data_IF_943976724501
#
_entry.id   IF_943976724501
#
_cell.length_a   1.000
_cell.length_b   1.000
_cell.length_c   1.000
_cell.angle_alpha   90.00
_cell.angle_beta   90.00
_cell.angle_gamma   90.00
#
_symmetry.space_group_name_H-M   'P 1'
#
loop_
_entity.id
_entity.type
_entity.pdbx_description
1 polymer ?
#
# COMPACT_ATOMS: atom_id res chain seq x y z
N UNK A 1 -21.60 -6.18 -8.37
CA UNK A 1 -21.17 -7.01 -9.66
C UNK A 1 -21.79 -6.58 -10.60
N UNK A 2 -20.96 -6.42 -11.51
CA UNK A 2 -21.38 -5.87 -13.26
C UNK A 2 -22.48 -6.88 -13.75
N UNK A 3 -23.43 -6.10 -13.90
CA UNK A 3 -24.23 -7.20 -15.20
C UNK A 3 -24.65 -7.51 -16.60
N UNK A 4 -23.52 -6.27 -16.97
CA UNK A 4 -23.84 -6.44 -18.25
C UNK A 4 -22.80 -7.29 -18.90
N UNK A 5 -23.33 -8.52 -19.57
CA UNK A 5 -22.35 -9.38 -20.21
C UNK A 5 -20.97 -8.75 -20.88
N UNK A 6 -21.57 -7.83 -21.89
CA UNK A 6 -20.74 -6.89 -22.71
C UNK A 6 -19.76 -6.22 -22.21
N UNK A 7 -19.69 -5.28 -20.78
CA UNK A 7 -19.01 -4.95 -20.29
C UNK A 7 -17.98 -5.84 -19.31
N UNK A 8 -18.37 -6.80 -18.70
CA UNK A 8 -17.46 -8.04 -18.28
C UNK A 8 -16.41 -8.50 -19.21
N UNK A 9 -16.72 -8.80 -20.12
CA UNK A 9 -15.59 -9.27 -21.12
C UNK A 9 -14.73 -8.25 -21.66
N UNK A 10 -15.01 -6.83 -21.93
CA UNK A 10 -14.68 -5.59 -22.15
C UNK A 10 -13.44 -5.16 -20.74
N UNK A 11 -14.14 -5.91 -19.62
CA UNK A 11 -13.04 -5.62 -18.32
C UNK A 11 -12.36 -7.00 -18.14
N UNK A 12 -12.72 -7.81 -18.77
CA UNK A 12 -11.83 -9.17 -18.17
C UNK A 12 -10.59 -8.89 -19.18
N UNK A 13 -10.70 -8.60 -20.33
CA UNK A 13 -9.73 -8.47 -21.97
C UNK A 13 -8.99 -7.46 -20.70
N UNK A 14 -8.92 -6.14 -21.07
CA UNK A 14 -8.35 -4.71 -19.92
C UNK A 14 -7.58 -5.34 -18.80
N UNK A 15 -7.98 -5.79 -17.85
CA UNK A 15 -7.09 -6.67 -16.61
C UNK A 15 -6.55 -7.51 -17.44
N UNK A 16 -6.81 -8.69 -17.98
CA UNK A 16 -5.87 -9.47 -18.50
C UNK A 16 -4.46 -9.14 -19.47
N UNK A 17 -5.13 -7.62 -20.28
CA UNK A 17 -3.43 -7.12 -20.70
C UNK A 17 -2.96 -6.34 -19.53
N UNK A 18 -3.89 -5.54 -18.75
CA UNK A 18 -2.73 -4.64 -17.44
C UNK A 18 -2.15 -5.98 -16.96
N UNK A 19 -2.28 -7.11 -16.43
CA UNK A 19 -1.52 -7.97 -15.92
C UNK A 19 -0.13 -8.03 -16.67
N UNK A 20 -0.12 -8.47 -18.13
CA UNK A 20 0.90 -8.79 -18.97
C UNK A 20 1.65 -7.96 -19.09
N UNK A 21 1.12 -6.64 -19.51
CA UNK A 21 1.93 -5.64 -19.37
C UNK A 21 2.83 -4.99 -18.32
N UNK A 22 2.36 -5.20 -16.63
CA UNK A 22 2.63 -5.12 -15.24
C UNK A 22 3.67 -6.17 -15.04
N UNK A 23 3.86 -7.35 -15.57
CA UNK A 23 4.67 -8.41 -15.58
C UNK A 23 5.96 -8.29 -16.75
N UNK A 24 5.75 -7.69 -17.37
CA UNK A 24 6.55 -7.34 -18.76
C UNK A 24 7.40 -6.37 -17.64
N UNK A 25 6.77 -5.31 -17.84
CA UNK A 25 7.42 -4.08 -17.53
C UNK A 25 8.36 -4.30 -15.83
N UNK A 26 8.29 -5.01 -15.19
CA UNK A 26 8.90 -5.28 -14.11
C UNK A 26 10.75 -5.38 -14.51
N UNK A 27 11.40 -4.47 -13.73
CA UNK A 27 12.90 -4.65 -14.00
C UNK A 27 13.70 -6.16 -13.57
N UNK A 28 15.00 -6.06 -14.21
CA UNK A 28 15.92 -7.02 -13.49
C UNK A 28 15.40 -6.95 -12.11
N UNK A 29 15.54 -5.97 -11.32
CA UNK A 29 15.53 -5.60 -9.87
C UNK A 29 14.46 -6.57 -8.98
N UNK A 30 13.53 -7.15 -9.80
CA UNK A 30 12.27 -7.35 -9.18
C UNK A 30 10.80 -6.12 -8.35
N UNK A 31 11.29 -4.74 -9.25
CA UNK A 31 11.40 -3.59 -8.71
C UNK A 31 10.57 -2.72 -10.36
N UNK A 32 9.29 -2.00 -9.74
CA UNK A 32 9.00 -1.03 -11.06
C UNK A 32 9.80 0.51 -10.86
N UNK A 33 9.30 1.01 -12.10
CA UNK A 33 9.65 2.51 -11.71
C UNK A 33 8.28 3.17 -13.21
N UNK A 34 8.32 5.03 -13.24
CA UNK A 34 7.01 5.14 -14.27
C UNK A 34 7.69 4.51 -15.55
N UNK A 35 8.50 4.40 -16.00
CA UNK A 35 8.60 3.50 -17.37
C UNK A 35 8.63 2.08 -17.34
N UNK A 36 7.86 1.43 -18.60
CA UNK A 36 8.07 0.22 -18.41
C UNK A 36 9.96 -0.64 -18.50
N UNK A 37 10.23 -1.85 -17.85
CA UNK A 37 11.44 -1.98 -17.88
C UNK A 37 12.98 -1.75 -17.36
N UNK A 38 12.51 -0.20 -17.37
CA UNK A 38 13.62 0.41 -16.36
C UNK A 38 13.51 0.38 -15.14
N UNK A 39 14.67 0.54 -14.63
CA UNK A 39 15.01 0.97 -12.97
C UNK A 39 13.96 0.33 -11.94
N UNK A 40 13.97 1.15 -10.58
CA UNK A 40 13.25 0.42 -9.81
C UNK A 40 13.04 1.64 -8.98
N UNK A 41 11.89 1.96 -8.30
CA UNK A 41 11.56 2.66 -7.07
C UNK A 41 9.92 2.39 -5.87
N UNK A 42 10.14 2.24 -4.61
CA UNK A 42 9.18 1.81 -4.02
C UNK A 42 7.94 2.07 -4.01
N UNK A 43 7.64 3.16 -4.20
CA UNK A 43 6.14 3.60 -4.59
C UNK A 43 5.27 2.88 -5.64
N UNK A 44 6.13 2.81 -6.34
CA UNK A 44 5.58 2.08 -7.83
C UNK A 44 5.49 0.62 -7.15
N UNK A 45 6.47 0.22 -6.99
CA UNK A 45 6.46 -1.18 -6.95
C UNK A 45 5.18 -1.61 -5.94
N UNK A 46 5.38 -1.08 -4.66
CA UNK A 46 3.82 -1.11 -3.87
C UNK A 46 2.62 -1.19 -4.42
N UNK A 47 2.34 0.18 -5.30
CA UNK A 47 1.78 -0.01 -6.23
C UNK A 47 0.91 -1.04 -7.07
N UNK A 48 2.22 -1.81 -8.15
CA UNK A 48 1.93 -2.65 -8.84
C UNK A 48 1.71 -3.85 -8.28
N UNK A 49 2.50 -4.35 -7.19
CA UNK A 49 1.96 -5.89 -6.16
C UNK A 49 0.85 -5.57 -5.88
N UNK A 50 0.50 -4.56 -5.62
CA UNK A 50 -0.84 -4.46 -4.67
C UNK A 50 -2.38 -4.65 -6.31
N UNK A 51 -2.32 -3.94 -7.18
CA UNK A 51 -2.76 -3.94 -8.25
C UNK A 51 -3.02 -5.26 -8.95
N UNK A 52 -2.21 -6.24 -9.02
CA UNK A 52 -1.66 -7.55 -9.40
C UNK A 52 -2.24 -8.59 -8.23
N UNK A 53 -2.38 -8.07 -6.87
CA UNK A 53 -2.78 -9.03 -5.90
C UNK A 53 -4.34 -8.54 -5.96
N UNK A 54 -4.63 -7.45 -5.98
CA UNK A 54 -6.17 -7.33 -6.14
C UNK A 54 -6.89 -7.86 -7.41
N UNK A 55 -6.36 -8.05 -8.50
CA UNK A 55 -6.29 -8.91 -9.67
C UNK A 55 -6.76 -10.38 -9.48
N UNK A 56 -5.35 -11.04 -8.80
CA UNK A 56 -5.31 -12.39 -8.11
C UNK A 56 -7.05 -12.64 -7.23
N UNK A 57 -7.10 -11.90 -6.54
CA UNK A 57 -8.17 -12.07 -5.44
C UNK A 57 -9.52 -11.85 -5.93
N UNK A 58 -9.51 -10.99 -7.40
CA UNK A 58 -10.65 -11.15 -8.14
C UNK A 58 -10.76 -12.71 -9.29
N UNK A 59 -9.81 -13.16 -8.63
CA UNK A 59 -10.10 -14.88 -9.77
C UNK A 59 -8.98 -14.62 -11.21
N UNK A 60 -8.33 -13.65 -11.13
CA UNK A 60 -7.37 -13.40 -12.42
C UNK A 60 -5.99 -13.99 -12.68
N UNK A 61 -5.76 -14.85 -13.55
CA UNK A 61 -3.88 -15.21 -13.40
C UNK A 61 -3.25 -14.56 -13.52
N UNK A 62 -2.56 -14.22 -12.34
CA UNK A 62 -1.16 -13.92 -12.16
C UNK A 62 -0.14 -14.70 -12.35
N UNK A 63 1.19 -13.79 -13.01
CA UNK A 63 2.62 -14.92 -12.97
C UNK A 63 3.00 -14.94 -11.15
N UNK A 64 2.90 -16.13 -10.95
CA UNK A 64 3.77 -16.17 -9.58
C UNK A 64 5.17 -15.63 -9.13
N UNK A 65 5.88 -15.93 -10.55
CA UNK A 65 7.48 -15.90 -10.51
C UNK A 65 7.14 -13.75 -10.58
N UNK A 66 6.15 -13.17 -10.57
CA UNK A 66 6.19 -11.69 -10.97
C UNK A 66 6.21 -11.12 -9.38
N UNK A 67 5.14 -11.84 -8.91
CA UNK A 67 4.91 -11.67 -7.26
C UNK A 67 6.71 -12.06 -6.68
N UNK A 68 7.03 -12.64 -6.60
CA UNK A 68 8.15 -13.55 -6.24
C UNK A 68 9.19 -12.69 -6.10
N UNK A 69 9.55 -12.45 -6.94
CA UNK A 69 10.53 -10.73 -7.36
C UNK A 69 10.28 -9.84 -6.58
N UNK A 70 8.96 -9.50 -6.80
CA UNK A 70 8.50 -8.17 -5.93
C UNK A 70 9.06 -8.17 -4.22
N UNK A 71 8.95 -9.14 -4.05
CA UNK A 71 8.69 -9.68 -2.51
C UNK A 71 10.49 -9.46 -2.25
N UNK A 72 11.01 -10.33 -2.92
CA UNK A 72 12.70 -10.55 -3.28
C UNK A 72 13.29 -8.74 -3.27
N UNK A 73 12.39 -8.36 -4.18
CA UNK A 73 12.83 -6.80 -4.14
C UNK A 73 12.91 -5.92 -3.03
N UNK A 74 11.59 -6.24 -2.21
CA UNK A 74 11.20 -5.22 -1.14
C UNK A 74 12.42 -6.14 0.09
N UNK A 75 12.97 -7.47 -0.01
CA UNK A 75 13.74 -7.60 1.15
C UNK A 75 15.34 -7.05 1.17
N UNK A 76 15.33 -6.93 -0.26
CA UNK A 76 16.97 -6.10 -0.67
C UNK A 76 16.93 -4.78 -0.02
N UNK A 77 15.79 -4.15 -0.54
CA UNK A 77 15.71 -2.72 -0.08
C UNK A 77 15.34 -2.62 1.60
N UNK A 78 15.51 -3.73 2.39
CA UNK A 78 15.73 -3.79 3.81
C UNK A 78 17.05 -2.86 4.23
N UNK A 79 16.51 -2.24 5.34
CA UNK A 79 17.57 -1.28 5.80
C UNK A 79 17.99 -2.09 7.49
N UNK A 80 19.37 -1.84 7.81
CA UNK A 80 19.95 -2.26 9.42
C UNK A 80 18.72 -1.83 10.39
N UNK A 81 18.21 -0.55 10.38
CA UNK A 81 17.11 -0.42 11.09
C UNK A 81 15.55 -0.50 11.14
N UNK A 82 15.68 -1.87 10.10
CA UNK A 82 14.06 -2.28 9.97
C UNK A 82 12.82 -2.28 8.84
N UNK A 83 13.64 -0.79 8.22
CA UNK A 83 12.14 -0.43 7.29
C UNK A 83 12.95 -0.13 6.17
N UNK A 84 12.21 -0.03 5.05
CA UNK A 84 12.46 -0.22 3.37
C UNK A 84 12.95 1.85 2.56
N UNK A 85 14.47 1.33 2.25
CA UNK A 85 15.00 2.53 1.42
C UNK A 85 14.09 2.60 0.57
N UNK A 86 14.60 3.72 -0.49
CA UNK A 86 13.86 4.18 -1.62
C UNK A 86 13.69 3.11 -2.72
N UNK A 87 14.99 3.22 -3.30
CA UNK A 87 15.31 2.22 -4.27
C UNK A 87 16.38 1.40 -4.24
N UNK A 88 16.93 0.30 -4.68
CA UNK A 88 17.83 -0.27 -5.13
C UNK A 88 19.33 0.63 -5.44
N UNK A 89 18.66 0.86 -6.31
CA UNK A 89 19.61 2.07 -7.46
C UNK A 89 20.00 3.26 -6.31
N UNK A 90 19.13 4.06 -6.01
CA UNK A 90 19.52 5.17 -4.80
C UNK A 90 20.18 4.66 -3.60
N UNK A 91 19.26 3.20 -3.02
CA UNK A 91 20.18 2.50 -1.18
C UNK A 91 19.33 3.97 -0.48
N UNK A 92 20.21 4.03 0.70
CA UNK A 92 19.71 5.08 1.30
C UNK A 92 18.84 4.81 2.76
N UNK A 93 18.30 5.73 3.57
CA UNK A 93 17.78 5.12 4.92
C UNK A 93 16.32 4.82 4.58
N UNK A 94 16.00 4.04 6.03
CA UNK A 94 14.49 3.83 5.45
C UNK A 94 13.73 4.92 5.74
N UNK A 95 12.42 4.79 5.05
CA UNK A 95 11.37 5.82 4.88
C UNK A 95 10.32 5.41 5.57
N UNK A 96 9.67 5.57 6.35
CA UNK A 96 8.40 5.39 6.91
C UNK A 96 7.23 5.22 6.20
N UNK A 97 6.83 5.68 5.07
CA UNK A 97 5.99 5.93 3.60
C UNK A 97 6.03 4.62 3.06
N UNK A 98 7.34 4.56 2.74
CA UNK A 98 7.59 3.02 2.19
C UNK A 98 7.32 1.70 2.51
N UNK A 99 7.88 1.66 4.03
CA UNK A 99 7.82 0.71 4.35
C UNK A 99 6.77 0.59 5.19
N UNK A 100 5.45 1.41 5.20
CA UNK A 100 4.23 1.24 5.98
C UNK A 100 3.76 0.35 4.32
N UNK A 101 3.91 0.61 3.26
CA UNK A 101 3.51 0.52 1.78
C UNK A 101 4.06 -1.09 1.28
N UNK A 102 5.15 -1.36 2.09
CA UNK A 102 5.49 -2.89 1.92
C UNK A 102 5.15 -3.60 2.97
N UNK A 103 5.03 -3.43 4.25
CA UNK A 103 3.98 -4.13 5.21
C UNK A 103 2.83 -4.43 4.72
N UNK A 104 1.84 -3.35 3.85
CA UNK A 104 0.71 -3.72 3.32
C UNK A 104 1.47 -4.73 2.25
N UNK A 105 1.72 -4.68 1.21
CA UNK A 105 2.48 -5.48 0.36
C UNK A 105 2.75 -6.59 0.61
N UNK A 106 3.68 -7.33 1.90
CA UNK A 106 4.06 -8.15 2.18
C UNK A 106 2.78 -9.05 3.12
N UNK A 107 1.91 -8.75 3.49
CA UNK A 107 0.76 -9.14 3.78
C UNK A 107 -0.17 -9.77 2.85
N UNK A 108 -0.52 -8.59 1.51
CA UNK A 108 -1.15 -8.90 0.65
C UNK A 108 -0.50 -9.98 -0.09
N UNK A 109 0.89 -10.16 -0.34
CA UNK A 109 1.17 -11.45 -0.50
C UNK A 109 0.96 -12.65 0.35
N UNK A 110 0.71 -12.85 1.67
CA UNK A 110 0.61 -14.10 2.45
C UNK A 110 2.09 -13.89 3.24
N UNK A 111 2.43 -13.02 2.86
CA UNK A 111 3.89 -13.11 3.58
C UNK A 111 4.00 -12.49 4.99
N UNK A 112 2.84 -12.81 5.87
CA UNK A 112 3.00 -12.46 7.53
C UNK A 112 4.01 -12.51 8.32
N UNK A 113 4.45 -13.61 8.30
CA UNK A 113 5.49 -14.56 8.98
C UNK A 113 7.05 -13.94 8.37
N UNK A 114 6.64 -13.76 7.14
CA UNK A 114 8.72 -13.62 7.13
C UNK A 114 9.24 -12.60 7.69
N UNK A 115 10.29 -12.57 8.09
CA UNK A 115 11.36 -11.95 9.27
C UNK A 115 11.73 -10.12 8.59
N UNK A 116 11.50 -10.36 7.23
CA UNK A 116 11.06 -8.47 6.55
C UNK A 116 10.05 -8.02 7.13
N UNK A 117 8.87 -8.77 6.63
CA UNK A 117 7.45 -8.09 7.60
C UNK A 117 7.79 -7.98 8.48
N UNK A 118 7.86 -9.22 9.51
CA UNK A 118 8.05 -8.52 11.70
C UNK A 118 9.34 -7.28 11.58
N UNK A 119 9.85 -7.26 10.63
CA UNK A 119 11.05 -5.83 11.04
C UNK A 119 11.11 -4.59 10.51
N UNK A 120 9.58 -4.82 9.41
CA UNK A 120 9.50 -3.85 8.73
C UNK A 120 8.05 -3.17 9.59
N UNK A 121 7.42 -3.87 9.92
CA UNK A 121 5.94 -3.45 10.81
C UNK A 121 6.49 -2.80 12.25
N UNK A 122 7.96 -3.68 12.85
CA UNK A 122 8.49 -3.40 14.13
C UNK A 122 9.08 -1.28 13.82
N UNK A 123 9.79 -1.57 12.59
CA UNK A 123 10.17 0.31 12.21
C UNK A 123 8.78 1.11 11.68
N UNK A 124 8.01 0.66 11.60
CA UNK A 124 6.82 1.57 11.05
C UNK A 124 5.97 2.03 12.41
N UNK A 125 6.15 0.53 13.37
CA UNK A 125 5.20 1.18 14.69
C UNK A 125 5.80 1.88 15.48
N UNK A 126 7.12 1.80 15.58
CA UNK A 126 8.10 2.97 16.67
C UNK A 126 7.65 4.26 15.97
N UNK A 127 7.97 4.42 14.65
CA UNK A 127 7.79 5.29 14.31
C UNK A 127 6.93 6.38 14.17
N UNK A 128 5.83 5.36 14.17
CA UNK A 128 4.50 6.30 13.94
C UNK A 128 3.94 6.66 15.88
N UNK A 129 5.01 5.75 16.69
CA UNK A 129 4.48 6.18 17.80
C UNK A 129 5.23 7.67 18.15
N UNK A 130 6.42 7.49 17.88
CA UNK A 130 7.48 8.75 17.98
C UNK A 130 6.63 10.30 17.19
N UNK A 131 5.83 9.96 15.93
CA UNK A 131 5.55 11.14 15.48
C UNK A 131 4.35 11.84 16.01
N UNK A 132 3.54 10.89 17.11
CA UNK A 132 2.45 11.68 17.27
C UNK A 132 1.11 11.92 17.04
N UNK A 133 0.62 11.46 15.82
CA UNK A 133 -0.21 11.72 15.32
C UNK A 133 -0.24 12.10 13.49
N UNK A 134 -1.30 11.96 13.16
CA UNK A 134 -1.36 12.84 11.53
C UNK A 134 -0.11 14.33 11.72
N UNK A 135 0.89 14.20 11.30
CA UNK A 135 1.29 15.90 10.44
C UNK A 135 0.73 16.26 9.40
N UNK A 136 0.47 17.72 9.86
CA UNK A 136 -0.32 18.52 8.64
C UNK A 136 1.09 19.19 7.67
N UNK A 137 1.70 18.37 6.79
CA UNK A 137 2.63 19.30 6.07
C UNK A 137 3.66 18.12 5.48
N UNK A 138 3.88 16.86 5.86
CA UNK A 138 4.99 15.99 5.45
C UNK A 138 4.08 15.77 4.11
N UNK A 139 4.83 15.77 2.82
CA UNK A 139 4.03 15.62 1.80
C UNK A 139 4.08 14.45 1.15
N UNK A 140 3.48 13.26 1.98
CA UNK A 140 3.06 12.49 1.75
C UNK A 140 2.21 11.94 2.94
N UNK A 141 1.34 12.30 4.13
CA UNK A 141 1.08 11.92 5.22
C UNK A 141 -0.11 11.30 5.05
N UNK A 142 -1.47 11.53 3.31
CA UNK A 142 -2.34 10.63 2.98
C UNK A 142 -1.37 9.25 2.52
N UNK A 143 -0.76 9.19 1.86
CA UNK A 143 -0.31 8.01 1.60
C UNK A 143 0.18 7.19 2.69
N UNK A 144 1.02 7.88 3.41
CA UNK A 144 1.74 7.09 4.80
C UNK A 144 0.43 6.19 5.01
N UNK A 145 -0.19 7.29 6.04
CA UNK A 145 -1.71 6.31 6.84
C UNK A 145 -2.26 5.42 5.87
N UNK A 146 -2.44 5.81 4.42
CA UNK A 146 -3.43 4.57 3.86
C UNK A 146 -2.43 3.32 4.00
N UNK A 147 -1.33 3.04 3.88
CA UNK A 147 -0.80 1.43 4.41
C UNK A 147 -0.45 1.63 5.34
N UNK A 148 -0.29 2.67 6.44
CA UNK A 148 0.06 2.20 7.49
C UNK A 148 -1.23 1.53 8.01
N UNK A 149 -2.33 2.02 7.92
CA UNK A 149 -3.98 1.42 8.49
C UNK A 149 -3.97 0.41 8.02
N UNK A 150 -3.58 0.14 6.77
CA UNK A 150 -3.57 -1.61 6.43
C UNK A 150 -2.79 -2.69 6.79
N UNK A 151 -1.57 -1.94 7.21
CA UNK A 151 -0.59 -2.85 8.13
C UNK A 151 -1.34 -2.98 9.44
N UNK A 152 -1.18 -2.12 9.94
CA UNK A 152 -1.90 -2.51 11.79
C UNK A 152 -3.11 -2.69 11.51
N UNK A 153 -4.06 -3.02 10.75
CA UNK A 153 -5.14 -3.24 10.18
C UNK A 153 -4.97 -4.79 10.08
N UNK A 154 -4.17 -5.19 9.42
CA UNK A 154 -3.67 -6.33 9.03
C UNK A 154 -3.16 -7.35 10.55
N UNK A 155 -2.15 -6.42 11.28
CA UNK A 155 -0.78 -7.16 12.21
C UNK A 155 -1.55 -7.41 13.25
N UNK A 156 -2.54 -7.19 13.42
CA UNK A 156 -3.13 -7.14 15.33
C UNK A 156 -3.96 -6.48 15.60
N UNK A 157 -5.14 -7.03 16.43
CA UNK A 157 -6.13 -5.76 17.41
C UNK A 157 -4.79 -5.04 18.53
N UNK A 158 -3.58 -5.38 18.73
CA UNK A 158 -2.71 -4.99 19.19
C UNK A 158 -2.33 -3.42 18.80
N UNK A 159 -2.46 -3.95 17.24
CA UNK A 159 -2.09 -2.81 16.64
C UNK A 159 -2.72 -1.46 16.34
N UNK A 160 -4.14 -2.19 15.82
CA UNK A 160 -5.11 -1.79 15.31
C UNK A 160 -6.08 -0.40 16.57
N UNK A 161 -6.12 -1.00 17.74
CA UNK A 161 -6.70 -0.78 18.85
C UNK A 161 -6.06 0.47 19.19
N UNK A 162 -4.38 0.43 19.29
CA UNK A 162 -3.77 1.73 19.58
C UNK A 162 -4.27 2.41 18.73
N UNK A 163 -3.46 2.32 17.22
CA UNK A 163 -3.58 3.32 16.19
C UNK A 163 -5.16 4.05 15.73
N UNK A 164 -5.95 3.30 15.34
CA UNK A 164 -6.94 4.04 15.03
C UNK A 164 -8.09 4.52 15.38
N UNK A 165 -8.18 4.84 17.21
CA UNK A 165 -9.09 5.66 17.30
C UNK A 165 -8.22 7.59 17.40
N UNK A 166 -7.09 7.29 17.46
CA UNK A 166 -6.82 9.17 17.01
C UNK A 166 -6.61 9.03 15.87
N UNK A 167 -6.49 8.07 14.95
CA UNK A 167 -6.45 8.46 13.44
C UNK A 167 -7.83 9.19 12.99
N UNK A 168 -8.71 8.58 13.67
CA UNK A 168 -10.11 8.65 13.04
C UNK A 168 -10.74 9.96 13.42
N UNK A 169 -10.04 10.27 15.04
CA UNK A 169 -10.69 11.51 15.41
C UNK A 169 -9.61 12.61 14.92
N UNK A 170 -8.88 12.61 14.57
CA UNK A 170 -8.11 13.56 13.91
C UNK A 170 -8.51 13.81 12.41
N UNK A 171 -9.20 12.70 11.60
CA UNK A 171 -9.71 12.73 10.10
C UNK A 171 -10.83 13.66 10.42
N UNK A 172 -11.83 12.64 11.46
CA UNK A 172 -13.09 13.89 11.64
C UNK A 172 -12.94 15.27 12.04
N UNK A 173 -11.94 15.49 12.95
CA UNK A 173 -11.34 16.73 13.12
C UNK A 173 -10.89 17.91 12.27
N UNK A 174 -10.59 17.17 11.00
CA UNK A 174 -9.78 18.14 9.67
C UNK A 174 -10.66 17.92 8.40
N UNK A 175 -11.96 17.40 8.57
CA UNK A 175 -12.67 17.27 7.23
C UNK A 175 -13.36 18.67 7.08
N UNK A 176 -13.40 18.79 5.55
CA UNK A 176 -14.30 20.26 5.25
C UNK A 176 -15.69 19.77 5.60
N UNK A 177 -16.34 20.73 6.38
CA UNK A 177 -17.49 20.98 6.95
C UNK A 177 -18.48 21.56 6.08
N UNK A 178 -17.93 22.31 5.09
CA UNK A 178 -18.81 22.35 3.45
C UNK A 178 -19.41 21.44 2.66
N UNK A 179 -18.54 20.47 2.47
CA UNK A 179 -18.14 19.38 1.91
C UNK A 179 -18.09 18.14 1.85
N UNK A 180 -17.35 18.15 2.91
CA UNK A 180 -17.11 16.56 3.73
C UNK A 180 -15.96 15.67 3.08
N UNK A 181 -14.97 16.99 2.53
CA UNK A 181 -13.81 16.28 1.64
C UNK A 181 -12.94 16.30 2.93
N UNK A 182 -11.70 16.01 2.27
CA UNK A 182 -10.09 16.06 2.77
C UNK A 182 -9.31 16.31 1.81
N UNK A 183 -8.27 17.50 1.91
CA UNK A 183 -7.43 17.87 0.77
C UNK A 183 -5.98 17.09 1.24
N UNK A 184 -5.66 15.84 0.18
CA UNK A 184 -4.91 14.95 0.56
C UNK A 184 -3.29 15.78 0.46
N UNK A 185 -2.48 15.62 1.01
CA UNK A 185 -0.86 15.95 0.87
C UNK A 185 -1.07 17.38 -0.43
N UNK A 186 -1.68 18.08 -0.62
CA UNK A 186 -1.49 19.26 -1.65
C UNK A 186 -1.80 18.34 -3.15
N UNK A 187 -2.31 17.42 -3.33
CA UNK A 187 -2.97 16.57 -4.46
C UNK A 187 -3.84 16.79 -4.88
N UNK A 188 -5.09 16.80 -3.88
CA UNK A 188 -6.32 18.04 -3.98
C UNK A 188 -7.47 16.90 -3.41
N UNK A 189 -8.56 17.43 -3.81
CA UNK A 189 -9.93 16.72 -2.38
C UNK A 189 -10.33 15.55 -3.04
N UNK A 190 -10.17 14.89 -4.36
CA UNK A 190 -10.73 13.34 -4.77
C UNK A 190 -9.27 12.44 -4.19
N UNK A 191 -8.27 12.63 -3.85
CA UNK A 191 -7.62 11.79 -3.40
C UNK A 191 -7.61 11.84 -1.75
N UNK A 192 -7.69 12.67 -1.02
CA UNK A 192 -7.42 13.05 0.37
C UNK A 192 -9.00 12.74 1.04
N UNK A 193 -9.95 12.24 0.33
CA UNK A 193 -11.29 12.21 0.47
C UNK A 193 -11.23 10.49 0.43
N UNK A 194 -10.69 9.81 -0.94
CA UNK A 194 -11.14 8.48 -1.20
C UNK A 194 -9.82 7.86 -0.08
N UNK A 195 -8.61 8.26 -0.02
CA UNK A 195 -7.75 7.70 1.42
C UNK A 195 -8.84 7.86 2.67
N UNK A 196 -8.81 8.81 3.24
CA UNK A 196 -9.82 9.48 4.60
C UNK A 196 -10.87 8.61 4.56
N UNK A 197 -11.85 8.18 3.67
CA UNK A 197 -12.90 6.94 3.53
C UNK A 197 -12.45 6.02 3.65
N UNK A 198 -11.58 5.16 2.89
CA UNK A 198 -10.68 3.77 3.02
C UNK A 198 -10.16 3.37 3.88
N UNK A 199 -9.29 4.60 4.96
CA UNK A 199 -8.95 4.38 5.94
C UNK A 199 -10.43 4.37 7.61
N UNK A 200 -10.90 4.70 7.21
CA UNK A 200 -12.20 5.03 7.99
C UNK A 200 -13.52 4.05 8.13
N UNK A 201 -13.15 3.00 6.56
CA UNK A 201 -14.44 1.96 6.41
C UNK A 201 -13.33 1.26 6.23
N UNK A 202 -12.09 0.15 7.13
CA UNK A 202 -11.48 -0.51 7.28
C UNK A 202 -12.20 -1.43 8.72
N UNK A 203 -13.03 -0.81 9.87
CA UNK A 203 -13.34 -1.28 10.27
C UNK A 203 -15.17 -2.21 10.36
N UNK A 204 -15.49 -1.60 9.12
CA UNK A 204 -16.59 -2.48 8.37
C UNK A 204 -16.11 -3.71 7.41
N UNK A 205 -15.35 -4.11 7.33
CA UNK A 205 -14.51 -5.47 6.32
C UNK A 205 -15.51 -5.69 5.04
N UNK A 206 -15.84 -4.22 4.44
CA UNK A 206 -16.47 -5.23 3.29
C UNK A 206 -15.63 -4.83 1.61
N UNK A 207 -14.35 -5.14 2.34
CA UNK A 207 -13.37 -5.79 0.92
C UNK A 207 -12.99 -6.99 1.39
N UNK A 208 -12.52 -8.23 0.34
CA UNK A 208 -12.36 -9.20 1.01
C UNK A 208 -10.73 -9.27 1.06
N UNK A 209 -10.01 -8.31 1.22
CA UNK A 209 -8.51 -7.49 1.22
C UNK A 209 -8.17 -7.58 2.77
N UNK A 210 -9.21 -6.85 3.15
CA UNK A 210 -9.73 -6.84 4.63
C UNK A 210 -9.96 -7.57 5.87
N UNK A 211 -10.08 -8.43 5.34
CA UNK A 211 -11.16 -9.69 5.84
C UNK A 211 -9.95 -10.63 6.54
N UNK A 212 -10.18 -10.29 8.12
CA UNK A 212 -9.00 -10.70 9.08
C UNK A 212 -9.52 -12.52 9.35
#
# INVERSE_FOLDING_TARGET
METKESVRVQMKDAIDKAIILTARAQSSYGGWTYSPGGGDEGSVTVTQVQALRAAQNAGFNVPPATISEAVRYIERCSTPEGGICYSLSAGGSARLAISAAAVATLYNAGEYDAPVAERCLGYVWERFRAQGGWSKGGGHDFYTQLYASQAFYMAGDKYWDEYFPATRDQLIGVQDKSDGSWNGDGIGKTYGTAIALIILQLPYKFMPVYQR
#
